data_IF_937594975710
#
_entry.id   IF_937594975710
#
_cell.length_a   1.000
_cell.length_b   1.000
_cell.length_c   1.000
_cell.angle_alpha   90.00
_cell.angle_beta   90.00
_cell.angle_gamma   90.00
#
_symmetry.space_group_name_H-M   'P 1'
#
loop_
_entity.id
_entity.type
_entity.pdbx_description
1 polymer ?
#
# COMPACT_ATOMS: atom_id res chain seq x y z
N UNK A 1 -20.77 -50.79 -20.52
CA UNK A 1 -20.48 -49.16 -20.70
C UNK A 1 -19.93 -48.39 -19.60
N UNK A 2 -18.88 -48.78 -19.41
CA UNK A 2 -17.95 -47.88 -18.47
C UNK A 2 -18.37 -46.40 -18.49
N UNK A 3 -18.70 -45.67 -17.98
CA UNK A 3 -18.98 -44.06 -17.99
C UNK A 3 -17.65 -43.65 -17.77
N UNK A 4 -16.79 -42.86 -17.86
CA UNK A 4 -15.69 -41.90 -18.15
C UNK A 4 -15.80 -40.88 -16.97
N UNK A 5 -15.23 -40.82 -15.82
CA UNK A 5 -15.30 -39.48 -15.15
C UNK A 5 -14.23 -38.38 -16.03
N UNK A 6 -14.42 -37.12 -16.17
CA UNK A 6 -13.81 -36.21 -16.65
C UNK A 6 -13.55 -35.23 -15.44
N UNK A 7 -11.86 -35.66 -14.90
CA UNK A 7 -11.61 -35.12 -13.77
C UNK A 7 -10.93 -34.07 -14.53
N UNK A 8 -11.83 -32.39 -14.37
CA UNK A 8 -10.67 -31.27 -14.73
C UNK A 8 -10.24 -30.83 -13.71
N UNK A 9 -8.77 -30.38 -14.15
CA UNK A 9 -7.96 -29.73 -13.25
C UNK A 9 -7.99 -28.54 -13.39
N UNK A 10 -8.35 -27.82 -12.07
CA UNK A 10 -8.13 -26.54 -11.73
C UNK A 10 -6.66 -25.84 -11.50
N UNK A 11 -5.94 -25.48 -12.66
CA UNK A 11 -4.42 -25.23 -12.66
C UNK A 11 -4.83 -23.53 -11.85
N UNK A 12 -4.49 -23.99 -10.64
CA UNK A 12 -4.38 -22.28 -9.80
C UNK A 12 -2.88 -21.63 -10.14
N UNK A 13 -3.33 -20.79 -11.31
CA UNK A 13 -2.32 -19.52 -11.39
C UNK A 13 -1.91 -19.03 -10.17
N UNK A 14 -0.91 -19.25 -9.54
CA UNK A 14 -0.04 -17.92 -9.04
C UNK A 14 0.63 -16.80 -9.36
N UNK A 15 -0.38 -16.12 -9.95
CA UNK A 15 0.76 -14.35 -10.31
C UNK A 15 0.92 -14.10 -8.80
N UNK A 16 2.74 -14.48 -8.77
CA UNK A 16 3.31 -13.62 -8.56
C UNK A 16 3.27 -12.28 -9.07
N UNK A 17 2.76 -10.80 -8.45
CA UNK A 17 2.62 -9.82 -8.80
C UNK A 17 3.92 -9.70 -8.27
N UNK A 18 5.15 -9.27 -9.79
CA UNK A 18 6.75 -8.36 -9.35
C UNK A 18 6.56 -7.71 -8.78
N UNK A 19 6.94 -8.29 -7.14
CA UNK A 19 7.56 -6.78 -6.63
C UNK A 19 8.84 -5.99 -7.20
N UNK A 20 8.15 -4.88 -7.66
CA UNK A 20 8.62 -3.68 -8.19
C UNK A 20 9.49 -2.68 -7.55
N UNK A 21 10.69 -3.30 -7.46
CA UNK A 21 11.75 -2.57 -6.87
C UNK A 21 11.65 -1.60 -8.04
N UNK A 22 11.07 -0.31 -7.64
CA UNK A 22 11.29 1.00 -8.55
C UNK A 22 11.94 1.57 -8.02
N UNK A 23 13.03 1.83 -9.23
CA UNK A 23 14.15 3.02 -8.63
C UNK A 23 13.83 4.67 -7.72
N UNK A 24 14.10 4.54 -7.04
CA UNK A 24 14.46 5.92 -6.05
C UNK A 24 13.97 7.02 -6.58
N UNK A 25 12.93 7.53 -5.93
CA UNK A 25 12.77 8.75 -6.24
C UNK A 25 13.10 9.42 -4.80
N UNK A 26 13.51 10.49 -5.23
CA UNK A 26 14.29 11.15 -3.57
C UNK A 26 13.69 11.06 -1.89
N UNK A 27 14.05 10.14 -1.39
CA UNK A 27 13.80 10.53 -0.12
C UNK A 27 13.79 11.90 0.67
N UNK A 28 12.47 11.67 0.73
CA UNK A 28 11.69 12.90 1.82
C UNK A 28 12.46 12.88 3.07
N UNK A 29 13.90 13.18 3.26
CA UNK A 29 14.14 12.99 4.61
C UNK A 29 13.68 14.37 5.41
N UNK A 30 12.64 13.49 6.14
CA UNK A 30 11.83 14.66 7.14
C UNK A 30 12.75 14.40 8.49
N UNK A 31 14.25 14.75 8.69
CA UNK A 31 15.01 14.35 9.82
C UNK A 31 15.47 15.87 9.94
N UNK A 32 15.26 16.70 10.93
CA UNK A 32 15.97 17.83 10.97
C UNK A 32 17.58 17.45 11.28
N UNK A 33 18.80 18.57 11.06
CA UNK A 33 20.09 17.98 10.82
C UNK A 33 20.44 17.61 11.83
N UNK A 34 21.37 16.12 11.25
CA UNK A 34 22.27 15.86 12.28
C UNK A 34 21.90 14.51 12.57
N UNK A 35 22.62 13.36 12.17
CA UNK A 35 23.45 11.78 12.41
C UNK A 35 22.58 11.30 13.49
N UNK A 36 21.55 11.20 12.89
CA UNK A 36 20.58 9.94 14.01
C UNK A 36 18.92 9.82 13.08
N UNK A 37 18.93 8.58 12.36
CA UNK A 37 17.68 8.34 12.25
C UNK A 37 16.61 8.28 13.36
N UNK A 38 15.67 9.54 13.91
CA UNK A 38 14.83 9.32 15.03
C UNK A 38 13.30 8.65 14.17
N UNK A 39 12.73 7.63 15.13
CA UNK A 39 11.26 7.10 14.52
C UNK A 39 10.61 8.14 14.30
N UNK A 40 9.54 8.22 12.98
CA UNK A 40 9.07 9.07 12.92
C UNK A 40 7.58 9.33 13.48
N UNK A 41 6.82 10.57 13.42
CA UNK A 41 5.65 10.52 14.33
C UNK A 41 4.54 10.12 13.16
N UNK A 42 3.17 10.56 13.66
CA UNK A 42 2.11 10.03 12.87
C UNK A 42 1.76 10.95 11.97
N UNK A 43 2.50 12.30 12.59
CA UNK A 43 2.14 13.46 11.59
C UNK A 43 3.31 13.55 9.78
N UNK A 44 4.48 12.92 10.27
CA UNK A 44 5.12 12.83 9.34
C UNK A 44 4.93 11.53 8.45
N UNK A 45 4.11 10.44 8.88
CA UNK A 45 3.76 9.02 8.44
C UNK A 45 2.51 9.62 7.66
N UNK A 46 1.95 10.31 7.86
CA UNK A 46 0.14 11.11 7.18
C UNK A 46 0.64 11.75 5.94
N UNK A 47 1.81 12.86 6.07
CA UNK A 47 2.87 13.37 4.83
C UNK A 47 3.18 12.40 3.99
N UNK A 48 4.39 11.83 4.76
CA UNK A 48 4.34 10.20 3.40
C UNK A 48 3.39 9.71 2.73
N UNK A 49 2.52 9.10 3.84
CA UNK A 49 1.26 8.61 2.55
C UNK A 49 0.75 8.78 1.98
N UNK A 50 0.33 10.53 2.16
CA UNK A 50 -0.60 11.06 1.12
C UNK A 50 0.63 11.26 -0.23
N UNK A 51 1.67 11.24 0.06
CA UNK A 51 2.91 11.69 -0.89
C UNK A 51 2.44 10.30 -1.96
N UNK A 52 2.87 9.33 -1.05
CA UNK A 52 2.76 8.37 -1.86
C UNK A 52 1.19 7.87 -2.61
N UNK A 53 0.18 8.52 -2.24
CA UNK A 53 -1.14 8.35 -3.02
C UNK A 53 -0.96 9.30 -4.26
N UNK A 54 -0.27 10.50 -3.62
CA UNK A 54 -0.23 11.51 -5.33
C UNK A 54 0.76 10.70 -6.26
N UNK A 55 2.22 10.19 -6.09
CA UNK A 55 2.80 9.21 -6.75
C UNK A 55 2.15 8.08 -7.60
N UNK A 56 1.58 7.56 -6.24
CA UNK A 56 0.57 6.45 -7.46
C UNK A 56 -0.43 6.37 -8.41
N UNK A 57 -0.90 8.13 -8.26
CA UNK A 57 -1.83 8.61 -9.44
C UNK A 57 -1.34 9.03 -10.29
N UNK A 58 0.32 9.69 -10.16
CA UNK A 58 0.83 10.25 -11.60
C UNK A 58 1.32 9.07 -12.13
N UNK A 59 1.63 7.58 -11.66
CA UNK A 59 2.11 6.65 -12.27
C UNK A 59 0.89 6.02 -12.72
N UNK A 60 -0.27 6.33 -13.19
CA UNK A 60 -1.59 5.35 -13.62
C UNK A 60 -1.92 4.33 -12.49
N UNK A 61 -1.34 3.53 -11.52
CA UNK A 61 -1.14 2.69 -10.77
C UNK A 61 -2.09 2.54 -10.03
N UNK A 62 -2.59 3.57 -9.50
CA UNK A 62 -4.25 3.73 -8.92
C UNK A 62 -5.06 5.15 -9.54
N UNK A 63 -6.53 4.39 -9.31
CA UNK A 63 -7.50 5.60 -10.14
C UNK A 63 -7.03 7.12 -9.34
N UNK A 64 -7.57 7.87 -9.78
CA UNK A 64 -7.38 9.77 -9.67
C UNK A 64 -8.36 9.77 -7.99
N UNK A 65 -9.37 8.92 -8.26
CA UNK A 65 -10.40 8.99 -7.10
C UNK A 65 -9.92 8.89 -6.12
N UNK A 66 -8.41 8.30 -5.68
CA UNK A 66 -8.05 8.28 -4.40
C UNK A 66 -7.58 9.71 -3.92
N UNK A 67 -7.38 11.28 -5.16
CA UNK A 67 -6.72 12.35 -4.54
C UNK A 67 -6.93 12.79 -3.68
N UNK A 68 -8.05 12.83 -3.03
CA UNK A 68 -8.98 13.56 -2.35
C UNK A 68 -9.70 12.58 -0.95
N UNK A 69 -9.12 11.45 -0.81
CA UNK A 69 -9.84 10.56 0.40
C UNK A 69 -8.57 10.80 1.30
N UNK A 70 -9.60 11.16 2.70
CA UNK A 70 -8.64 11.74 3.85
C UNK A 70 -8.15 10.17 4.48
N UNK A 71 -7.25 10.05 5.37
CA UNK A 71 -6.96 9.16 5.90
C UNK A 71 -7.93 9.03 6.90
N UNK A 72 -8.19 7.75 7.04
CA UNK A 72 -9.48 6.93 8.12
C UNK A 72 -8.64 6.48 9.46
N UNK A 73 -7.61 5.63 9.27
CA UNK A 73 -6.71 5.07 10.47
C UNK A 73 -5.22 5.78 10.13
N UNK A 74 -4.33 5.73 11.59
CA UNK A 74 -2.84 5.78 11.45
C UNK A 74 -2.83 4.74 12.51
N UNK A 75 -2.14 3.44 12.42
CA UNK A 75 -1.88 2.38 13.35
C UNK A 75 -0.35 1.81 13.73
N UNK A 76 0.07 1.32 14.00
CA UNK A 76 1.03 0.32 14.19
C UNK A 76 0.94 -1.16 13.97
N UNK A 77 1.79 -1.98 12.90
CA UNK A 77 1.46 -3.21 13.06
C UNK A 77 1.87 -4.03 13.96
N UNK A 78 2.03 -5.34 14.01
CA UNK A 78 3.04 -5.81 14.66
C UNK A 78 4.55 -6.09 14.92
N UNK A 79 4.62 -5.81 13.35
CA UNK A 79 6.01 -5.50 12.95
C UNK A 79 6.75 -4.60 13.62
N UNK A 80 5.80 -3.33 14.26
CA UNK A 80 6.35 -1.94 14.12
C UNK A 80 6.25 -1.25 13.48
N UNK A 81 5.46 -1.83 12.22
CA UNK A 81 5.29 -0.78 10.99
C UNK A 81 3.82 0.42 11.10
N UNK A 82 4.59 1.34 10.43
CA UNK A 82 2.99 2.11 10.18
C UNK A 82 2.46 1.62 8.80
N UNK A 83 1.11 1.65 9.60
CA UNK A 83 -0.51 1.29 8.37
C UNK A 83 -0.99 2.66 8.55
N UNK A 84 -0.93 3.27 7.77
CA UNK A 84 -2.11 4.13 6.94
C UNK A 84 -3.23 4.01 6.18
N UNK A 85 -4.68 4.10 6.30
CA UNK A 85 -5.28 3.48 5.88
C UNK A 85 -6.34 4.84 5.28
N UNK A 86 -7.11 4.49 3.68
CA UNK A 86 -7.73 5.52 3.44
C UNK A 86 -9.01 4.71 2.84
N UNK A 87 -9.89 5.21 3.45
CA UNK A 87 -11.14 4.43 2.67
C UNK A 87 -12.70 4.96 1.71
N UNK A 88 -12.40 4.61 0.53
CA UNK A 88 -13.17 5.03 -0.23
C UNK A 88 -14.68 4.35 -0.91
N UNK A 89 -15.39 4.36 0.06
CA UNK A 89 -16.60 3.83 -0.23
C UNK A 89 -17.42 4.21 -1.30
N UNK A 90 -16.89 5.18 -2.32
CA UNK A 90 -17.37 5.34 -3.43
C UNK A 90 -17.45 4.69 -4.53
N UNK A 91 -16.48 3.56 -4.03
CA UNK A 91 -16.03 2.90 -5.36
C UNK A 91 -16.40 1.17 -4.98
N UNK A 92 -17.10 1.09 -6.30
CA UNK A 92 -18.48 0.00 -6.34
C UNK A 92 -17.76 -1.29 -6.13
N UNK A 93 -16.27 -1.83 -6.37
CA UNK A 93 -15.89 -2.86 -6.16
C UNK A 93 -15.44 -2.74 -4.21
N UNK A 94 -15.85 -3.54 -3.69
CA UNK A 94 -16.27 -3.43 -2.06
C UNK A 94 -14.52 -3.32 -1.81
N UNK A 95 -13.71 -4.58 -2.60
CA UNK A 95 -12.39 -5.41 -1.99
C UNK A 95 -11.60 -3.88 -2.61
N UNK A 96 -11.91 -2.97 -3.17
CA UNK A 96 -11.42 -1.69 -3.52
C UNK A 96 -11.80 -0.69 -2.30
N UNK A 97 -12.50 -0.68 -1.97
CA UNK A 97 -12.44 0.37 -1.08
C UNK A 97 -11.22 0.92 0.22
N UNK A 98 -10.74 -0.11 -0.06
CA UNK A 98 -9.56 -0.04 1.04
C UNK A 98 -8.36 -0.19 0.62
N UNK A 99 -7.61 0.97 0.57
CA UNK A 99 -5.94 1.51 0.47
C UNK A 99 -5.08 1.17 1.78
N UNK A 100 -4.04 0.42 2.14
CA UNK A 100 -3.31 0.46 2.29
C UNK A 100 -2.03 0.66 2.50
N UNK A 101 -1.34 1.98 3.09
CA UNK A 101 0.39 2.33 2.80
C UNK A 101 1.18 1.95 4.30
N UNK A 102 2.34 1.01 3.98
CA UNK A 102 2.78 0.54 5.08
C UNK A 102 4.55 1.28 4.75
N UNK A 103 4.02 1.59 6.14
CA UNK A 103 5.50 2.78 6.05
C UNK A 103 6.60 1.99 7.32
N UNK A 104 7.87 2.03 7.34
CA UNK A 104 8.43 1.53 8.38
C UNK A 104 8.58 2.84 9.30
N UNK A 105 9.19 2.28 10.26
CA UNK A 105 9.38 3.56 11.33
C UNK A 105 10.78 4.74 11.28
N UNK A 106 11.10 4.50 10.16
CA UNK A 106 11.71 5.39 9.33
C UNK A 106 11.33 6.49 8.27
N UNK A 107 10.26 6.20 7.95
CA UNK A 107 9.39 7.10 6.78
C UNK A 107 9.75 5.78 5.48
N UNK A 108 10.39 4.87 5.47
CA UNK A 108 10.32 3.74 3.93
C UNK A 108 8.98 3.37 3.52
N UNK A 109 8.43 3.43 2.40
CA UNK A 109 7.49 2.85 1.86
C UNK A 109 7.79 1.53 1.93
N UNK A 110 6.66 0.59 2.43
CA UNK A 110 7.40 -0.62 2.29
C UNK A 110 6.14 -1.60 1.44
N UNK A 111 5.08 -1.21 0.88
CA UNK A 111 4.16 -1.75 0.01
C UNK A 111 3.18 -0.54 0.54
N UNK A 112 1.71 -0.85 -0.93
CA UNK A 112 0.83 -0.09 -0.93
C UNK A 112 -0.37 -1.18 -1.82
N UNK A 113 -1.21 -1.78 -1.06
CA UNK A 113 -2.42 -2.92 -1.34
C UNK A 113 -3.90 -1.86 -0.94
N UNK A 114 -4.68 -3.35 -1.37
CA UNK A 114 -5.94 -2.92 -0.98
C UNK A 114 -6.78 -4.14 -0.01
N UNK A 115 -5.97 -4.82 0.32
CA UNK A 115 -5.88 -6.25 1.51
C UNK A 115 -5.77 -5.95 2.77
N UNK A 116 -4.64 -5.43 3.39
CA UNK A 116 -4.20 -4.83 4.44
C UNK A 116 -3.21 -5.52 4.61
N UNK A 117 -2.47 -6.83 4.17
CA UNK A 117 -1.70 -7.66 4.36
C UNK A 117 -0.80 -7.94 3.57
#
# INVERSE_FOLDING_TARGET
MTKSIKTSLILLALTFTTLYAKNGYDYYYYGNNGTTYNKLNKSSISKIAKEEIKRLILENKISKNWRSIPISEIKKSNSNDWVVTFNNLKIRNKSKQNLYVFVNLYGHIQGVNYTGH
#
